data_IF_643322605966
#
_entry.id   IF_643322605966
#
_cell.length_a   1.000
_cell.length_b   1.000
_cell.length_c   1.000
_cell.angle_alpha   90.00
_cell.angle_beta   90.00
_cell.angle_gamma   90.00
#
_symmetry.space_group_name_H-M   'P 1'
#
loop_
_entity.id
_entity.type
_entity.pdbx_description
1 polymer ?
#
# COMPACT_ATOMS: atom_id res chain seq x y z
N UNK A 1 0.66 -21.22 11.44
CA UNK A 1 1.82 -21.40 10.77
C UNK A 1 2.62 -19.45 10.59
N UNK A 2 3.85 -19.53 10.96
CA UNK A 2 3.87 -17.89 11.58
C UNK A 2 4.36 -17.68 9.43
N UNK A 3 4.10 -16.31 8.94
CA UNK A 3 4.45 -15.96 7.30
C UNK A 3 3.28 -15.13 6.79
N UNK A 4 3.20 -14.71 5.56
CA UNK A 4 2.17 -14.53 4.83
C UNK A 4 1.65 -15.49 4.42
N UNK A 5 -0.01 -15.55 4.14
CA UNK A 5 -0.59 -16.01 3.61
C UNK A 5 -1.66 -15.06 2.54
N UNK A 6 -1.49 -15.38 1.15
CA UNK A 6 -1.50 -14.42 0.15
C UNK A 6 -3.22 -14.59 -0.24
N UNK A 7 -4.16 -13.80 -0.14
CA UNK A 7 -5.46 -13.71 -1.04
C UNK A 7 -5.33 -12.62 -2.32
N UNK A 8 -5.96 -13.20 -3.55
CA UNK A 8 -6.48 -12.48 -4.12
C UNK A 8 -7.49 -12.32 -4.12
N UNK A 9 -7.58 -10.78 -4.87
CA UNK A 9 -9.37 -9.99 -4.70
C UNK A 9 -9.30 -9.28 -5.89
N UNK A 10 -10.53 -9.46 -6.69
CA UNK A 10 -11.11 -8.42 -7.65
C UNK A 10 -12.14 -7.37 -6.73
N UNK A 11 -11.83 -6.18 -7.02
CA UNK A 11 -12.87 -5.22 -6.99
C UNK A 11 -12.42 -4.13 -6.22
N UNK A 12 -13.19 -3.26 -5.35
CA UNK A 12 -12.51 -1.79 -4.65
C UNK A 12 -11.84 -2.32 -3.41
N UNK A 13 -10.74 -1.93 -3.82
CA UNK A 13 -9.55 -2.08 -2.18
C UNK A 13 -10.20 -1.62 -0.89
N UNK A 14 -11.20 -0.63 -1.62
CA UNK A 14 -11.58 0.47 0.55
C UNK A 14 -12.99 -0.13 0.90
N UNK A 15 -13.50 -1.38 -0.09
CA UNK A 15 -14.35 -2.66 0.44
C UNK A 15 -13.76 -3.49 1.15
N UNK A 16 -12.70 -3.59 1.33
CA UNK A 16 -11.91 -5.06 1.68
C UNK A 16 -12.08 -4.76 3.39
N UNK A 17 -11.99 -5.81 4.21
CA UNK A 17 -12.46 -6.26 5.47
C UNK A 17 -11.07 -6.56 5.99
N UNK A 18 -10.31 -5.73 6.72
CA UNK A 18 -8.91 -5.38 7.12
C UNK A 18 -8.53 -4.90 7.99
N UNK A 19 -7.53 -5.27 8.53
CA UNK A 19 -6.98 -4.31 9.75
C UNK A 19 -6.17 -3.42 9.15
N UNK A 20 -5.23 -3.10 7.80
CA UNK A 20 -5.21 -2.31 7.50
C UNK A 20 -5.04 -2.09 5.89
N UNK A 21 -5.15 -1.07 5.08
CA UNK A 21 -5.80 -0.78 3.58
C UNK A 21 -4.63 0.11 3.30
N UNK A 22 -3.64 -0.29 2.82
CA UNK A 22 -2.47 0.47 2.11
C UNK A 22 -2.89 1.76 1.37
N UNK A 23 -3.03 3.07 1.19
CA UNK A 23 -3.18 4.05 0.06
C UNK A 23 -1.54 4.60 -0.77
N UNK A 24 -1.58 4.52 -2.01
CA UNK A 24 -1.19 4.55 -2.81
C UNK A 24 -1.00 6.19 -2.92
N UNK A 25 -0.39 6.86 -2.31
CA UNK A 25 -0.06 8.04 -2.22
C UNK A 25 1.25 8.99 -2.70
N UNK A 26 1.87 10.33 -2.00
CA UNK A 26 2.55 10.59 -2.38
C UNK A 26 3.69 11.65 -1.25
N UNK A 27 4.21 12.55 -1.50
CA UNK A 27 5.49 12.82 -0.44
C UNK A 27 4.92 14.08 0.21
N UNK A 28 3.57 14.63 -0.71
CA UNK A 28 3.11 15.51 0.33
C UNK A 28 1.76 14.79 1.06
N UNK A 29 1.51 13.68 0.89
CA UNK A 29 0.29 13.12 1.56
C UNK A 29 -1.47 13.98 1.24
N UNK A 30 -1.24 13.82 -0.05
CA UNK A 30 -2.33 14.62 -0.96
C UNK A 30 -3.29 13.36 -1.08
N UNK A 31 -4.62 13.49 -1.16
CA UNK A 31 -5.48 12.99 -1.70
C UNK A 31 -6.14 13.65 -2.38
N UNK A 32 -5.38 13.15 -3.98
CA UNK A 32 -5.64 13.74 -5.22
C UNK A 32 -6.73 13.28 -6.56
N UNK A 33 -5.98 11.73 -6.60
CA UNK A 33 -6.00 10.87 -7.74
C UNK A 33 -5.91 8.90 -7.45
N UNK A 34 -6.39 8.82 -8.47
CA UNK A 34 -5.93 7.18 -8.25
C UNK A 34 -6.44 6.26 -6.89
N UNK A 35 -6.30 6.04 -6.31
CA UNK A 35 -5.89 5.09 -5.03
C UNK A 35 -6.47 6.34 -3.99
N UNK A 36 -5.70 7.34 -3.66
CA UNK A 36 -5.78 8.31 -3.02
C UNK A 36 -7.01 9.19 -2.90
N UNK A 37 -7.61 8.88 -3.98
CA UNK A 37 -9.08 9.56 -4.27
C UNK A 37 -9.99 8.85 -3.96
N UNK A 38 -9.90 7.53 -3.68
CA UNK A 38 -10.97 6.22 -3.09
C UNK A 38 -11.08 6.55 -1.68
N UNK A 39 -10.01 6.59 -1.13
CA UNK A 39 -9.74 6.98 0.03
C UNK A 39 -10.53 8.49 0.50
N UNK A 40 -10.34 9.21 -0.34
CA UNK A 40 -11.25 10.50 -0.23
C UNK A 40 -12.96 10.55 -0.02
N UNK A 41 -13.05 9.57 -0.85
CA UNK A 41 -14.64 9.33 -0.99
C UNK A 41 -15.53 8.42 -0.20
N UNK A 42 -14.43 7.55 0.69
CA UNK A 42 -14.57 6.18 1.20
C UNK A 42 -14.34 6.74 2.93
N UNK A 43 -13.64 7.84 3.16
CA UNK A 43 -13.02 7.89 4.67
C UNK A 43 -13.69 9.07 4.44
N UNK A 44 -13.72 9.93 6.38
CA UNK A 44 -14.34 11.33 6.20
C UNK A 44 -13.17 11.49 6.27
N UNK A 45 -13.47 13.49 5.95
CA UNK A 45 -12.77 14.68 5.55
C UNK A 45 -11.41 14.35 6.85
N UNK A 46 -11.71 13.57 8.19
CA UNK A 46 -10.69 14.42 9.14
C UNK A 46 -9.92 12.85 8.90
N UNK A 47 -9.73 12.11 7.80
CA UNK A 47 -8.44 11.56 7.21
C UNK A 47 -7.58 12.35 6.94
N UNK A 48 -7.39 13.49 5.72
CA UNK A 48 -6.92 14.38 5.55
C UNK A 48 -6.29 15.61 6.39
N UNK A 49 -7.03 15.87 7.51
CA UNK A 49 -6.27 16.30 8.22
C UNK A 49 -5.33 15.38 9.67
N UNK A 50 -5.59 14.22 9.32
CA UNK A 50 -4.80 13.18 10.22
C UNK A 50 -3.34 13.21 9.29
N UNK A 51 -3.76 12.87 7.79
CA UNK A 51 -2.66 13.24 7.28
C UNK A 51 -1.88 13.94 7.51
N UNK A 52 -2.17 15.13 7.21
CA UNK A 52 -1.76 16.53 7.05
C UNK A 52 -0.60 16.68 8.62
N UNK A 53 -1.39 16.09 9.88
CA UNK A 53 -0.53 16.31 10.87
C UNK A 53 0.53 15.45 11.26
N UNK A 54 0.55 14.55 10.23
CA UNK A 54 1.60 12.98 10.10
C UNK A 54 2.75 13.82 9.68
N UNK A 55 2.35 14.62 8.36
CA UNK A 55 3.19 15.17 7.45
C UNK A 55 3.94 16.02 8.43
N UNK A 56 3.37 17.00 9.22
CA UNK A 56 4.47 18.43 10.15
C UNK A 56 5.12 17.31 10.78
N UNK A 57 5.19 16.07 11.42
CA UNK A 57 6.11 15.48 12.42
C UNK A 57 7.06 14.84 11.75
N UNK A 58 6.89 14.23 10.57
CA UNK A 58 7.81 13.78 9.52
C UNK A 58 8.61 14.63 8.65
N UNK A 59 8.25 16.61 8.63
CA UNK A 59 9.09 17.06 8.10
C UNK A 59 9.04 16.86 6.83
N UNK A 60 9.47 15.81 6.23
CA UNK A 60 9.78 15.75 4.61
C UNK A 60 9.65 13.97 4.39
N UNK A 61 8.88 13.67 3.54
CA UNK A 61 8.54 12.01 2.80
C UNK A 61 9.58 12.67 2.08
N UNK A 62 10.18 10.92 1.79
CA UNK A 62 11.23 10.35 0.48
C UNK A 62 10.20 9.32 -0.52
N UNK A 63 10.09 9.20 -1.44
CA UNK A 63 9.41 8.22 -2.06
C UNK A 63 9.76 6.59 -1.27
N UNK A 64 8.74 6.05 -1.25
CA UNK A 64 8.95 4.40 -0.50
C UNK A 64 9.12 4.79 1.07
N UNK A 65 8.89 6.02 1.75
CA UNK A 65 8.20 5.64 2.90
C UNK A 65 6.99 5.88 3.24
N UNK A 66 6.80 5.01 4.40
CA UNK A 66 5.16 4.53 4.82
C UNK A 66 5.05 5.61 6.11
N UNK A 67 3.76 6.05 6.34
CA UNK A 67 3.35 6.65 7.29
C UNK A 67 1.96 6.09 7.43
N UNK A 68 1.30 5.55 8.90
CA UNK A 68 0.28 5.83 9.53
C UNK A 68 -0.54 6.51 9.99
N UNK A 69 -2.27 6.48 9.80
CA UNK A 69 -3.18 7.10 10.18
C UNK A 69 -4.31 6.23 10.91
N UNK A 70 -4.91 6.94 11.75
CA UNK A 70 -6.63 6.11 11.63
C UNK A 70 -7.00 6.29 10.55
N UNK A 71 -7.87 5.21 9.89
CA UNK A 71 -8.61 5.13 8.87
C UNK A 71 -9.66 6.23 8.64
N UNK A 72 -10.57 6.41 9.41
CA UNK A 72 -11.95 7.09 10.03
C UNK A 72 -13.09 6.26 8.76
N UNK A 73 -12.91 4.98 8.45
CA UNK A 73 -13.28 4.48 7.85
C UNK A 73 -14.43 2.99 8.91
N UNK A 74 -15.42 1.86 8.53
CA UNK A 74 -15.89 1.70 9.26
C UNK A 74 -15.23 0.24 9.04
N UNK A 75 -14.72 -0.44 8.36
CA UNK A 75 -14.45 -1.52 7.69
C UNK A 75 -12.88 -1.94 7.69
N UNK A 76 -12.13 -0.87 8.15
CA UNK A 76 -10.60 -1.21 8.46
C UNK A 76 -10.36 0.08 9.79
N UNK A 77 -9.07 0.04 10.48
CA UNK A 77 -8.66 0.98 11.04
C UNK A 77 -7.55 1.30 11.06
N UNK A 78 -6.61 0.47 9.94
CA UNK A 78 -5.81 1.85 10.01
C UNK A 78 -5.54 2.21 8.08
N UNK A 79 -5.43 3.57 7.90
CA UNK A 79 -5.22 3.55 6.45
C UNK A 79 -2.95 3.74 6.58
N UNK A 80 -2.62 2.92 5.65
CA UNK A 80 -1.36 2.93 5.91
C UNK A 80 -0.86 3.62 4.08
N UNK A 81 -0.46 5.11 4.44
CA UNK A 81 0.16 5.87 2.82
C UNK A 81 1.53 5.64 3.10
N UNK A 82 1.58 5.42 1.28
CA UNK A 82 2.89 5.25 0.94
C UNK A 82 3.09 6.01 -0.20
N UNK A 83 4.28 7.03 0.42
CA UNK A 83 4.65 7.47 -0.66
C UNK A 83 5.17 7.71 -2.04
N UNK A 84 4.65 6.74 -2.68
CA UNK A 84 5.00 6.39 -4.59
C UNK A 84 5.02 7.96 -5.10
N UNK A 85 4.44 8.60 -5.33
CA UNK A 85 4.77 9.84 -6.30
C UNK A 85 5.35 10.96 -5.13
N UNK A 86 6.51 11.34 -5.73
CA UNK A 86 7.49 12.57 -5.43
C UNK A 86 6.98 13.83 -6.02
N UNK A 87 6.43 14.61 -4.78
CA UNK A 87 5.89 16.36 -4.87
C UNK A 87 6.60 17.12 -4.38
N UNK A 88 7.94 16.85 -4.00
CA UNK A 88 8.43 17.73 -2.66
C UNK A 88 8.96 18.74 -3.64
N UNK A 89 9.61 20.03 -3.28
CA UNK A 89 9.44 21.19 -3.84
C UNK A 89 11.23 21.06 -4.84
N UNK A 90 10.84 21.51 -5.97
CA UNK A 90 12.04 21.47 -6.94
C UNK A 90 12.24 20.17 -7.77
N UNK A 91 11.14 19.01 -7.58
CA UNK A 91 11.21 18.10 -7.92
C UNK A 91 10.36 17.87 -9.43
N UNK A 92 10.97 17.79 -10.61
CA UNK A 92 10.71 17.78 -11.57
C UNK A 92 10.01 16.52 -12.76
N UNK A 93 9.47 16.71 -13.74
CA UNK A 93 9.40 15.25 -14.97
C UNK A 93 9.56 13.96 -14.20
N UNK A 94 9.85 13.32 -15.02
CA UNK A 94 9.67 12.16 -14.51
C UNK A 94 10.33 11.67 -13.10
N UNK A 95 10.99 12.13 -12.12
CA UNK A 95 11.83 12.64 -10.79
C UNK A 95 10.93 12.28 -9.73
N UNK A 96 9.58 13.08 -10.23
CA UNK A 96 8.40 12.74 -9.93
C UNK A 96 7.52 10.99 -9.70
N UNK A 97 8.02 10.23 -10.76
CA UNK A 97 7.87 8.92 -10.93
C UNK A 97 8.29 7.64 -9.84
N UNK A 98 7.48 6.90 -9.56
CA UNK A 98 8.48 6.04 -8.63
C UNK A 98 9.08 5.29 -9.79
N UNK A 99 10.04 4.65 -9.10
CA UNK A 99 11.16 3.11 -9.61
C UNK A 99 10.17 2.19 -9.51
N UNK A 100 10.99 0.81 -9.04
CA UNK A 100 10.50 -0.41 -8.98
C UNK A 100 11.40 -0.57 -7.74
N UNK A 101 12.03 0.35 -7.45
CA UNK A 101 13.03 0.65 -6.56
C UNK A 101 12.11 1.09 -4.88
N UNK A 102 11.42 1.66 -5.67
CA UNK A 102 10.59 2.79 -4.65
C UNK A 102 9.44 1.43 -4.09
N UNK A 103 9.14 0.71 -5.00
CA UNK A 103 8.49 -0.01 -4.54
C UNK A 103 8.83 -1.54 -3.71
N UNK A 104 10.64 -1.59 -3.96
CA UNK A 104 11.05 -2.71 -2.54
C UNK A 104 11.28 -1.82 -1.41
N UNK A 105 11.60 -0.51 -1.35
CA UNK A 105 11.60 0.28 -0.33
C UNK A 105 10.19 0.12 0.32
N UNK A 106 9.04 0.55 -0.20
CA UNK A 106 7.71 0.70 0.51
C UNK A 106 8.00 -0.50 1.14
N UNK A 107 7.90 -1.83 0.79
CA UNK A 107 7.45 -2.99 0.94
C UNK A 107 8.30 -3.33 2.31
N UNK A 108 9.75 -2.99 2.09
CA UNK A 108 10.38 -2.92 3.83
C UNK A 108 9.68 -2.44 4.36
N UNK A 109 9.39 -0.86 4.25
CA UNK A 109 8.55 -0.21 5.35
C UNK A 109 7.35 -0.67 5.72
N UNK A 110 6.67 -0.86 4.99
CA UNK A 110 5.31 -2.04 5.44
C UNK A 110 5.34 -2.97 6.12
N UNK A 111 6.53 -3.60 5.94
CA UNK A 111 6.97 -4.60 6.86
C UNK A 111 7.50 -4.25 8.82
N UNK A 112 8.11 -3.41 8.15
CA UNK A 112 8.55 -2.73 9.52
C UNK A 112 6.92 -2.57 10.58
N UNK A 113 6.35 -1.99 9.84
CA UNK A 113 5.26 -1.60 10.61
C UNK A 113 4.40 -2.76 10.44
N UNK A 114 4.09 -3.72 9.96
CA UNK A 114 3.38 -4.64 10.24
C UNK A 114 4.28 -5.79 11.44
N UNK A 115 5.04 -5.42 11.12
CA UNK A 115 6.20 -6.35 12.71
C UNK A 115 5.80 -5.97 14.15
N UNK A 116 5.91 -3.98 14.16
CA UNK A 116 5.26 -3.80 15.07
C UNK A 116 4.58 -3.93 15.85
N UNK A 117 2.99 -3.61 14.80
CA UNK A 117 1.63 -3.75 15.14
C UNK A 117 1.31 -5.27 15.12
N UNK A 118 1.94 -6.17 14.82
CA UNK A 118 1.72 -7.24 15.38
C UNK A 118 1.60 -8.20 16.56
N UNK A 119 2.69 -7.36 17.39
CA UNK A 119 3.33 -7.72 18.11
C UNK A 119 2.26 -7.94 19.43
N UNK A 120 1.20 -7.54 19.46
CA UNK A 120 -0.01 -7.99 20.36
C UNK A 120 -1.41 -8.32 19.55
N UNK A 121 -1.07 -8.72 18.42
CA UNK A 121 -2.33 -9.73 17.72
C UNK A 121 -1.59 -10.77 17.36
N UNK A 122 -2.79 -11.57 17.36
CA UNK A 122 -2.55 -13.39 17.01
C UNK A 122 -2.27 -13.41 15.33
N UNK A 123 -2.89 -12.52 14.65
CA UNK A 123 -2.98 -12.31 13.10
C UNK A 123 -3.37 -10.75 12.83
N UNK A 124 -2.86 -10.58 11.75
CA UNK A 124 -2.61 -9.15 10.82
C UNK A 124 -3.29 -9.51 9.01
N UNK A 125 -4.34 -8.91 9.01
CA UNK A 125 -4.69 -8.63 7.86
C UNK A 125 -4.80 -7.11 7.10
N UNK A 126 -4.16 -6.94 6.32
CA UNK A 126 -3.77 -6.28 4.87
C UNK A 126 -3.88 -6.08 3.85
N UNK A 127 -4.88 -5.31 3.45
CA UNK A 127 -5.14 -5.21 1.87
C UNK A 127 -4.26 -3.96 0.98
N UNK A 128 -3.57 -4.29 -0.07
CA UNK A 128 -2.45 -3.68 -0.71
C UNK A 128 -3.40 -3.37 -2.55
N UNK A 129 -2.90 -2.34 -2.91
CA UNK A 129 -3.08 -2.50 -4.14
C UNK A 129 -2.25 -2.39 -4.93
N UNK A 130 -1.98 -2.39 -6.65
CA UNK A 130 -0.65 -2.34 -7.21
C UNK A 130 -0.16 -1.28 -7.61
N UNK A 131 0.73 -0.69 -6.24
CA UNK A 131 0.87 0.19 -5.78
C UNK A 131 2.46 0.83 -7.37
N UNK A 132 1.92 1.85 -7.58
CA UNK A 132 3.08 2.67 -8.69
C UNK A 132 2.05 2.38 -9.87
N UNK A 133 1.61 1.65 -10.00
CA UNK A 133 0.77 0.90 -11.76
C UNK A 133 -0.42 2.31 -12.04
N UNK A 134 -0.74 2.99 -11.43
CA UNK A 134 -1.72 3.74 -11.83
C UNK A 134 -0.68 5.13 -12.01
N UNK A 135 -0.95 6.44 -12.05
CA UNK A 135 -0.55 7.64 -12.41
C UNK A 135 1.38 7.01 -12.45
N UNK A 136 1.81 6.53 -11.60
CA UNK A 136 2.85 5.78 -11.35
C UNK A 136 3.66 5.48 -12.74
N UNK A 137 2.91 4.90 -13.38
CA UNK A 137 3.26 4.24 -14.79
C UNK A 137 3.80 3.08 -14.71
N UNK A 138 4.14 2.45 -13.79
CA UNK A 138 5.29 1.09 -13.84
C UNK A 138 4.23 0.30 -14.07
N UNK A 139 5.17 -1.19 -14.81
CA UNK A 139 4.35 -2.32 -15.24
C UNK A 139 3.88 -2.96 -14.40
N UNK A 140 2.32 -3.86 -14.29
CA UNK A 140 1.86 -4.23 -13.58
C UNK A 140 2.64 -6.06 -13.35
N UNK A 141 3.03 -6.31 -14.33
CA UNK A 141 3.86 -7.88 -14.50
C UNK A 141 5.08 -7.38 -13.24
N UNK A 142 6.17 -6.31 -13.62
CA UNK A 142 7.20 -6.20 -12.45
C UNK A 142 6.72 -6.24 -11.21
N UNK A 143 5.86 -5.10 -10.66
CA UNK A 143 5.35 -5.23 -9.59
C UNK A 143 4.97 -5.83 -9.35
N UNK A 144 3.75 -6.68 -9.50
CA UNK A 144 3.23 -8.06 -9.11
C UNK A 144 4.47 -8.90 -8.32
N UNK A 145 5.79 -9.59 -9.79
CA UNK A 145 6.58 -10.48 -9.41
C UNK A 145 7.70 -9.89 -8.26
N UNK A 146 7.69 -8.49 -7.50
CA UNK A 146 8.62 -7.97 -6.46
C UNK A 146 7.65 -8.23 -5.14
N UNK A 147 5.99 -8.16 -5.54
CA UNK A 147 5.63 -8.28 -4.24
C UNK A 147 5.22 -10.04 -4.03
N UNK A 148 5.14 -10.72 -5.54
CA UNK A 148 5.63 -12.38 -5.35
C UNK A 148 6.82 -12.40 -4.08
N UNK A 149 8.16 -12.48 -5.12
CA UNK A 149 9.18 -12.63 -4.07
C UNK A 149 9.42 -11.74 -2.87
N UNK A 150 8.81 -10.93 -2.22
CA UNK A 150 8.30 -9.74 -1.25
C UNK A 150 7.53 -11.03 -0.19
N UNK A 151 6.63 -11.66 -0.24
CA UNK A 151 5.60 -12.23 0.08
C UNK A 151 6.07 -13.88 0.45
N UNK A 152 6.76 -13.97 -0.39
CA UNK A 152 7.46 -15.91 -0.49
C UNK A 152 8.29 -15.91 0.59
N UNK A 153 9.10 -14.38 1.58
CA UNK A 153 10.19 -15.07 2.69
C UNK A 153 9.32 -15.23 4.08
N UNK A 154 10.21 -15.62 4.60
CA UNK A 154 9.90 -16.14 6.10
C UNK A 154 9.67 -14.60 6.97
N UNK A 155 8.50 -14.60 7.69
CA UNK A 155 8.82 -13.69 9.11
C UNK A 155 7.84 -14.39 9.91
N UNK A 156 8.58 -13.50 11.13
CA UNK A 156 7.94 -13.92 12.48
C UNK A 156 6.80 -13.40 12.92
N UNK A 157 5.24 -13.34 12.23
CA UNK A 157 4.35 -12.74 12.48
C UNK A 157 3.06 -13.85 11.22
N UNK A 158 2.13 -13.35 12.08
CA UNK A 158 1.31 -14.19 11.07
C UNK A 158 -0.09 -13.07 10.59
N UNK A 159 0.11 -13.21 8.90
CA UNK A 159 -0.25 -11.86 7.86
C UNK A 159 -0.87 -12.55 7.41
N UNK A 160 -2.30 -11.94 6.54
CA UNK A 160 -3.02 -12.11 5.73
C UNK A 160 -2.75 -10.53 4.82
N UNK A 161 -2.23 -11.08 3.62
CA UNK A 161 -2.24 -10.47 2.72
C UNK A 161 -3.48 -10.24 1.78
N UNK A 162 -3.92 -9.24 1.57
CA UNK A 162 -4.69 -9.32 0.43
C UNK A 162 -4.49 -8.29 -0.57
N UNK A 163 -4.17 -8.64 -2.39
CA UNK A 163 -3.97 -8.42 -3.00
C UNK A 163 -5.39 -7.97 -3.88
N UNK A 164 -5.33 -6.68 -4.39
CA UNK A 164 -6.79 -6.00 -4.80
C UNK A 164 -6.29 -5.86 -6.20
N UNK A 165 -6.99 -6.41 -6.95
CA UNK A 165 -6.74 -6.23 -8.60
C UNK A 165 -8.32 -5.48 -8.93
N UNK A 166 -8.39 -3.80 -9.17
CA UNK A 166 -9.50 -3.10 -9.55
C UNK A 166 -10.08 -3.75 -10.96
N UNK A 167 -9.28 -4.55 -11.92
CA UNK A 167 -10.39 -4.52 -13.10
C UNK A 167 -9.93 -5.99 -12.83
N UNK A 168 -10.52 -6.66 -13.89
CA UNK A 168 -10.20 -7.85 -14.30
C UNK A 168 -8.85 -8.36 -15.10
N UNK A 169 -8.89 -7.58 -15.80
CA UNK A 169 -6.89 -7.73 -16.13
C UNK A 169 -6.17 -7.70 -14.94
N UNK A 170 -6.28 -6.92 -14.04
CA UNK A 170 -5.48 -6.48 -13.21
C UNK A 170 -5.65 -7.96 -12.02
N UNK A 171 -6.66 -8.13 -11.92
CA UNK A 171 -6.64 -9.91 -11.33
C UNK A 171 -6.14 -10.62 -11.62
N UNK A 172 -6.17 -10.87 -12.85
CA UNK A 172 -5.90 -12.28 -13.62
C UNK A 172 -4.53 -11.85 -13.93
N UNK A 173 -3.67 -10.93 -14.04
CA UNK A 173 -1.84 -10.65 -13.93
C UNK A 173 -1.88 -10.87 -12.48
N UNK A 174 -2.80 -10.74 -11.43
CA UNK A 174 -2.01 -10.83 -10.35
C UNK A 174 -1.86 -12.71 -9.94
N UNK A 175 -3.23 -12.94 -10.27
CA UNK A 175 -3.57 -14.84 -10.19
C UNK A 175 -2.45 -15.55 -11.19
N UNK A 176 -2.64 -14.70 -12.22
CA UNK A 176 -1.34 -15.90 -13.26
C UNK A 176 0.19 -15.69 -12.59
N UNK A 177 0.28 -14.51 -12.61
CA UNK A 177 1.99 -14.56 -11.42
C UNK A 177 2.03 -15.11 -10.04
N UNK A 178 0.97 -15.49 -9.36
CA UNK A 178 0.74 -15.91 -8.03
C UNK A 178 0.66 -17.67 -8.11
N UNK A 179 0.01 -18.26 -8.92
CA UNK A 179 -0.40 -19.47 -9.18
C UNK A 179 0.66 -20.39 -9.54
N UNK A 180 1.80 -20.00 -9.70
CA UNK A 180 3.11 -20.42 -10.21
C UNK A 180 3.81 -21.03 -8.18
N UNK A 181 3.25 -20.76 -7.24
CA UNK A 181 3.44 -21.11 -5.79
C UNK A 181 3.46 -22.39 -6.04
N UNK A 182 4.32 -22.97 -6.04
CA UNK A 182 4.37 -24.62 -5.24
C UNK A 182 3.59 -24.74 -3.98
#
# INVERSE_FOLDING_TARGET
MMGYKITIKQGNLLECEADIIVNASNTKLLLGSGVSMAFKRHCDKALQEAMNNVLKDAKELRQGDVVATKSYAKNFQIALHVAVMNYNKGVKGLQKMPTLKTIEIALKNIEQFLKAYAKNKQKVKIALPLLGCGIGALQKEDVIRIYKNFFSRDVAFDCEVILVGYRDEDYNIIYNIFRDLP
#
